data_IF_955888594331
#
_entry.id   IF_955888594331
#
_cell.length_a   1.000
_cell.length_b   1.000
_cell.length_c   1.000
_cell.angle_alpha   90.00
_cell.angle_beta   90.00
_cell.angle_gamma   90.00
#
_symmetry.space_group_name_H-M   'P 1'
#
loop_
_entity.id
_entity.type
_entity.pdbx_description
1 polymer ?
#
# COMPACT_ATOMS: atom_id res chain seq x y z
N UNK A 1 8.99 -12.51 1.70
CA UNK A 1 8.10 -12.14 0.49
C UNK A 1 6.79 -11.36 1.12
N UNK A 2 6.18 -10.37 -0.03
CA UNK A 2 5.19 -9.82 -0.09
C UNK A 2 4.02 -10.93 0.71
N UNK A 3 3.27 -10.34 1.83
CA UNK A 3 1.84 -11.30 2.06
C UNK A 3 0.88 -10.96 1.35
N UNK A 4 0.56 -9.30 0.73
CA UNK A 4 -0.70 -8.95 0.00
C UNK A 4 -0.24 -8.28 -1.22
N UNK A 5 -1.38 -8.87 -2.38
CA UNK A 5 -1.31 -8.03 -3.87
C UNK A 5 -0.61 -6.77 -3.91
N UNK A 6 0.06 -6.19 -4.28
CA UNK A 6 0.31 -4.58 -4.84
C UNK A 6 -0.15 -4.54 -6.20
N UNK A 7 -1.35 -3.70 -6.35
CA UNK A 7 -2.30 -3.71 -7.57
C UNK A 7 -1.94 -2.30 -7.74
N UNK A 8 -2.27 -1.36 -9.32
CA UNK A 8 -2.49 -0.01 -9.12
C UNK A 8 -3.65 0.15 -9.61
N UNK A 9 -4.05 1.41 -8.89
CA UNK A 9 -5.57 1.64 -8.92
C UNK A 9 -5.73 3.55 -10.02
N UNK A 10 -6.69 3.40 -10.47
CA UNK A 10 -7.21 4.92 -11.11
C UNK A 10 -6.22 5.19 -12.47
N UNK A 11 -6.03 6.07 -13.21
CA UNK A 11 -5.34 6.80 -14.01
C UNK A 11 -4.40 6.72 -13.94
N UNK A 12 -3.70 7.75 -12.81
CA UNK A 12 -2.30 7.87 -12.22
C UNK A 12 -1.77 6.55 -12.23
N UNK A 13 -2.87 5.31 -11.90
CA UNK A 13 -1.95 4.01 -11.39
C UNK A 13 -0.71 4.35 -10.29
N UNK A 14 -1.70 4.61 -9.12
CA UNK A 14 -1.02 4.87 -8.03
C UNK A 14 -1.51 3.42 -7.17
N UNK A 15 0.19 2.97 -7.01
CA UNK A 15 0.39 1.41 -6.09
C UNK A 15 -0.72 1.43 -4.83
N UNK A 16 -1.28 0.54 -4.33
CA UNK A 16 -1.93 0.35 -3.28
C UNK A 16 -1.25 -1.31 -3.09
N UNK A 17 -1.24 -1.89 -1.86
CA UNK A 17 -1.60 -3.14 -1.33
C UNK A 17 -3.29 -3.61 -0.82
N UNK A 18 -3.42 -4.75 -1.58
CA UNK A 18 -4.98 -5.05 -1.46
C UNK A 18 -4.74 -5.94 -0.15
N UNK A 19 -5.30 -5.16 0.76
CA UNK A 19 -5.89 -5.74 2.53
C UNK A 19 -6.70 -6.26 2.59
N UNK A 20 -7.69 -6.52 1.67
CA UNK A 20 -8.91 -6.73 1.97
C UNK A 20 -9.95 -7.07 0.69
N UNK A 21 -11.06 -7.53 0.81
CA UNK A 21 -11.51 -8.03 -0.45
C UNK A 21 -13.27 -6.94 -0.31
N UNK A 22 -13.40 -6.30 0.54
CA UNK A 22 -14.37 -5.48 0.57
C UNK A 22 -14.31 -4.18 1.53
N UNK A 23 -14.49 -3.17 1.12
CA UNK A 23 -14.29 -2.14 1.53
C UNK A 23 -14.22 -1.86 3.11
N UNK A 24 -13.62 -1.42 3.70
CA UNK A 24 -13.68 -1.17 5.57
C UNK A 24 -13.70 -2.54 5.56
N UNK A 25 -12.97 -3.71 5.42
CA UNK A 25 -12.53 -4.83 5.90
C UNK A 25 -11.02 -5.18 5.97
N UNK A 26 -9.62 -5.13 6.82
CA UNK A 26 -8.38 -5.32 6.52
C UNK A 26 -8.58 -6.57 7.15
N UNK A 27 -8.30 -8.08 6.16
CA UNK A 27 -7.51 -9.26 6.43
C UNK A 27 -6.83 -9.16 7.28
N UNK A 28 -5.60 -7.93 7.53
CA UNK A 28 -4.38 -8.43 8.52
C UNK A 28 -4.65 -7.85 9.72
N UNK A 29 -5.95 -7.18 9.97
CA UNK A 29 -6.16 -6.79 11.47
C UNK A 29 -7.18 -7.63 11.87
N UNK A 30 -6.72 -8.12 13.21
CA UNK A 30 -7.49 -8.94 13.90
C UNK A 30 -9.30 -8.05 14.69
N UNK A 31 -9.96 -8.27 14.06
CA UNK A 31 -11.80 -7.92 14.35
C UNK A 31 -11.78 -7.50 15.84
N UNK A 32 -11.62 -8.58 16.24
CA UNK A 32 -11.48 -8.83 17.76
C UNK A 32 -10.56 -7.91 19.23
N UNK A 33 -9.25 -8.45 18.44
CA UNK A 33 -7.97 -8.29 18.97
C UNK A 33 -7.33 -6.56 18.93
N UNK A 34 -7.83 -6.17 17.69
CA UNK A 34 -7.06 -4.88 17.12
C UNK A 34 -5.60 -5.18 16.47
N UNK A 35 -5.15 -6.58 16.66
CA UNK A 35 -3.50 -6.74 16.43
C UNK A 35 -3.46 -6.91 15.21
N UNK A 36 -2.33 -6.60 14.51
CA UNK A 36 -2.20 -6.90 13.53
C UNK A 36 -1.39 -8.19 12.95
N UNK A 37 -1.63 -8.92 11.71
CA UNK A 37 -1.17 -9.76 11.49
C UNK A 37 0.70 -10.18 11.63
N UNK A 38 1.02 -10.73 13.03
CA UNK A 38 2.40 -11.17 12.69
C UNK A 38 3.18 -11.48 11.68
N UNK A 39 4.32 -11.09 11.58
CA UNK A 39 5.17 -11.18 10.62
C UNK A 39 4.75 -10.47 8.86
N UNK A 40 3.60 -9.87 8.95
CA UNK A 40 3.29 -8.92 7.91
C UNK A 40 3.96 -8.05 7.93
N UNK A 41 4.21 -7.67 6.69
CA UNK A 41 4.71 -6.14 6.66
C UNK A 41 3.69 -4.69 7.03
N UNK A 42 3.61 -3.82 8.15
CA UNK A 42 3.08 -2.76 8.26
C UNK A 42 3.66 -1.63 7.15
N UNK A 43 2.61 -1.42 6.29
CA UNK A 43 2.89 -0.41 5.32
C UNK A 43 3.15 1.44 6.27
N UNK A 44 4.66 1.53 5.27
CA UNK A 44 4.95 2.76 5.66
C UNK A 44 3.81 4.21 5.77
N UNK A 45 3.28 4.04 4.74
CA UNK A 45 1.63 5.04 5.03
C UNK A 45 0.94 4.48 6.23
N UNK A 46 0.97 3.62 6.90
CA UNK A 46 0.56 3.73 8.29
C UNK A 46 1.34 4.08 9.10
N UNK A 47 2.51 3.56 9.44
CA UNK A 47 3.57 3.26 9.89
C UNK A 47 3.85 5.26 10.15
N UNK A 48 3.40 6.05 9.76
CA UNK A 48 4.22 7.51 9.50
C UNK A 48 2.81 7.94 10.59
N UNK A 49 1.64 7.62 10.45
CA UNK A 49 0.86 8.02 11.64
C UNK A 49 1.13 8.25 12.85
N UNK A 50 0.82 9.12 14.04
CA UNK A 50 0.01 10.40 13.44
C UNK A 50 1.12 11.83 12.60
N UNK A 51 2.04 11.45 12.15
CA UNK A 51 2.61 12.39 11.40
C UNK A 51 2.58 12.09 10.16
N UNK A 52 2.07 14.16 9.73
CA UNK A 52 1.75 13.86 8.21
C UNK A 52 2.96 15.01 7.53
N UNK A 53 2.77 15.05 6.46
CA UNK A 53 3.95 15.99 5.82
C UNK A 53 2.98 17.46 5.35
N UNK A 54 3.09 18.51 5.39
CA UNK A 54 2.95 19.97 5.17
C UNK A 54 3.62 19.95 3.79
N UNK A 55 2.56 19.76 2.64
CA UNK A 55 3.58 20.51 1.14
C UNK A 55 2.94 22.05 1.28
N UNK A 56 4.56 22.87 1.39
CA UNK A 56 3.86 24.24 0.78
C UNK A 56 3.89 24.64 -0.30
N UNK A 57 3.79 23.76 -1.41
CA UNK A 57 3.95 24.38 -2.82
C UNK A 57 5.01 23.92 -3.13
N UNK A 58 5.44 24.11 -5.01
CA UNK A 58 6.30 23.55 -5.83
C UNK A 58 7.38 24.65 -5.58
N UNK A 59 7.81 26.04 -5.40
CA UNK A 59 8.63 27.14 -4.48
C UNK A 59 9.17 26.59 -3.11
N UNK A 60 8.52 26.13 -2.31
CA UNK A 60 9.32 26.14 -1.34
C UNK A 60 9.84 25.14 -0.47
N UNK A 61 11.24 24.86 -0.08
CA UNK A 61 12.01 23.98 0.36
C UNK A 61 11.79 23.73 1.92
N UNK A 62 10.92 24.26 2.15
CA UNK A 62 10.60 24.24 3.46
C UNK A 62 10.31 22.58 3.52
N UNK A 63 10.38 21.91 4.32
CA UNK A 63 9.92 20.59 4.39
C UNK A 63 9.15 20.75 5.97
N UNK A 64 7.98 20.27 6.18
CA UNK A 64 7.40 20.94 7.70
C UNK A 64 6.66 19.60 8.14
N UNK A 65 6.42 18.67 9.10
CA UNK A 65 5.64 17.87 9.76
C UNK A 65 5.18 18.15 10.58
N UNK A 66 3.70 17.73 10.37
CA UNK A 66 2.54 17.87 11.25
C UNK A 66 2.06 16.81 11.59
N UNK A 67 1.29 17.25 13.16
CA UNK A 67 0.73 15.85 13.76
C UNK A 67 -0.84 16.16 13.63
N UNK A 68 -1.35 15.15 13.46
CA UNK A 68 -3.15 14.95 13.86
C UNK A 68 -2.72 14.86 15.08
N UNK A 69 -3.46 15.75 16.11
CA UNK A 69 -3.60 16.09 17.70
C UNK A 69 -4.96 15.51 17.75
N UNK A 70 -5.82 15.17 16.69
CA UNK A 70 -6.63 13.74 16.82
C UNK A 70 -6.64 13.09 16.74
N UNK A 71 -5.31 12.29 16.74
CA UNK A 71 -4.95 10.81 16.83
C UNK A 71 -4.89 10.65 18.71
N UNK A 72 -5.30 9.17 19.20
CA UNK A 72 -5.77 8.65 20.10
C UNK A 72 -3.84 8.37 20.55
N UNK A 73 -2.83 8.72 19.68
CA UNK A 73 -1.42 8.27 20.20
C UNK A 73 -0.86 9.87 20.46
N UNK A 74 -2.00 11.25 20.44
CA UNK A 74 -1.46 12.08 20.76
C UNK A 74 -1.95 12.76 22.15
N UNK A 75 -1.27 13.11 23.20
CA UNK A 75 -1.06 13.19 24.89
C UNK A 75 -0.54 14.50 25.13
N UNK A 76 -1.12 15.25 26.08
CA UNK A 76 -0.77 16.05 26.66
C UNK A 76 0.18 15.84 27.80
N UNK A 77 0.15 14.54 28.28
CA UNK A 77 1.09 13.84 29.12
C UNK A 77 1.74 12.58 28.35
N UNK A 78 2.78 13.05 27.74
CA UNK A 78 3.39 11.81 27.16
C UNK A 78 4.16 11.37 27.59
N UNK A 79 4.22 10.12 27.69
CA UNK A 79 5.55 9.37 28.10
C UNK A 79 6.93 9.87 27.12
N UNK A 80 6.78 10.08 25.80
CA UNK A 80 7.76 10.54 25.29
C UNK A 80 7.59 12.09 25.20
N UNK A 81 7.71 13.02 25.45
CA UNK A 81 7.65 14.43 24.90
C UNK A 81 8.18 14.74 23.63
N UNK A 82 7.76 15.71 22.76
CA UNK A 82 8.08 15.92 21.43
C UNK A 82 9.23 17.09 21.56
N UNK A 83 9.27 18.00 22.63
CA UNK A 83 10.76 18.73 22.66
C UNK A 83 11.13 18.58 24.17
N UNK A 84 12.46 18.96 24.72
CA UNK A 84 13.30 18.74 25.69
C UNK A 84 13.37 19.87 26.19
N UNK A 85 13.37 20.12 27.85
CA UNK A 85 13.27 21.29 28.58
C UNK A 85 13.82 22.42 27.53
N UNK A 86 14.50 22.28 26.55
CA UNK A 86 15.57 23.44 25.93
C UNK A 86 14.65 24.01 24.83
N UNK A 87 13.77 23.10 24.61
CA UNK A 87 12.98 23.71 23.42
C UNK A 87 13.36 22.78 21.96
N UNK A 88 14.59 21.89 22.15
CA UNK A 88 14.89 21.22 20.92
C UNK A 88 13.99 19.98 20.99
N UNK A 89 13.82 19.27 19.33
CA UNK A 89 13.09 18.24 18.91
C UNK A 89 13.73 17.13 19.88
N UNK A 90 13.00 16.62 20.42
CA UNK A 90 13.24 14.98 20.70
C UNK A 90 14.14 13.89 20.15
N UNK A 91 14.99 12.88 20.44
CA UNK A 91 15.39 11.75 19.42
C UNK A 91 14.15 11.05 19.11
N UNK A 92 12.79 11.15 19.35
CA UNK A 92 11.64 10.36 18.96
C UNK A 92 11.62 11.20 17.91
N UNK A 93 10.87 12.83 18.18
CA UNK A 93 10.44 13.64 17.03
C UNK A 93 11.72 13.72 16.12
N UNK A 94 12.90 14.12 16.22
CA UNK A 94 13.90 13.70 14.79
C UNK A 94 13.75 12.69 14.01
N UNK A 95 13.78 10.99 14.82
CA UNK A 95 13.32 10.06 13.89
C UNK A 95 11.90 9.87 13.35
N UNK A 96 10.88 10.84 13.41
CA UNK A 96 9.77 10.85 13.23
C UNK A 96 9.67 11.64 12.11
N UNK A 97 10.59 12.69 12.08
CA UNK A 97 11.06 13.52 10.67
C UNK A 97 11.66 12.84 9.65
N UNK A 98 12.63 12.50 10.50
CA UNK A 98 13.46 11.38 9.30
C UNK A 98 12.24 10.78 8.52
N UNK A 99 11.98 9.61 9.02
CA UNK A 99 10.78 8.99 8.60
C UNK A 99 10.19 9.92 7.86
N UNK A 100 9.49 10.51 7.74
CA UNK A 100 8.14 11.14 7.13
C UNK A 100 8.90 11.68 6.19
N UNK A 101 10.59 12.20 6.15
CA UNK A 101 11.32 13.13 4.98
C UNK A 101 11.29 11.49 3.74
N UNK A 102 11.96 10.72 4.16
CA UNK A 102 12.13 9.41 3.59
C UNK A 102 11.04 8.84 2.82
N UNK A 103 10.24 9.04 3.47
CA UNK A 103 8.89 8.27 3.48
C UNK A 103 8.07 9.36 2.05
N UNK A 104 8.31 10.75 1.58
CA UNK A 104 8.18 11.65 0.80
C UNK A 104 9.03 11.06 -0.36
N UNK A 105 10.27 10.77 0.00
CA UNK A 105 11.54 10.62 -1.28
C UNK A 105 11.09 9.48 -2.03
N UNK A 106 10.27 8.39 -0.93
CA UNK A 106 10.17 6.98 -1.67
C UNK A 106 9.09 7.12 -2.24
N UNK A 107 7.84 8.20 -2.09
CA UNK A 107 6.83 8.57 -2.52
C UNK A 107 7.00 8.96 -3.88
N UNK A 108 8.06 10.02 -4.04
CA UNK A 108 8.69 10.70 -5.53
C UNK A 108 9.34 9.49 -6.77
N UNK A 109 9.98 8.96 -6.08
CA UNK A 109 10.63 8.02 -6.62
C UNK A 109 9.67 6.47 -7.16
N UNK A 110 8.67 6.61 -6.31
CA UNK A 110 7.27 5.96 -6.56
C UNK A 110 7.18 6.58 -7.59
N UNK A 111 6.69 7.73 -8.04
CA UNK A 111 5.93 8.36 -9.04
C UNK A 111 6.60 8.01 -9.87
N UNK A 112 7.93 8.25 -10.04
CA UNK A 112 8.72 8.29 -11.16
C UNK A 112 8.71 6.77 -11.66
N UNK A 113 8.78 6.15 -10.98
CA UNK A 113 8.85 4.21 -11.51
C UNK A 113 7.41 4.10 -12.30
N UNK A 114 6.29 4.49 -11.80
CA UNK A 114 4.78 4.51 -12.08
C UNK A 114 5.10 5.12 -13.70
N UNK A 115 5.60 6.53 -13.63
CA UNK A 115 5.61 7.42 -15.13
C UNK A 115 6.28 6.25 -15.56
N UNK A 116 7.60 6.38 -15.68
CA UNK A 116 8.61 5.32 -16.74
C UNK A 116 8.28 3.64 -17.33
N UNK A 117 6.96 3.14 -16.16
CA UNK A 117 6.01 2.11 -16.72
C UNK A 117 5.08 2.34 -17.60
N UNK A 118 4.31 3.33 -17.27
CA UNK A 118 3.33 4.41 -18.44
C UNK A 118 3.99 4.32 -19.51
N UNK A 119 5.23 5.19 -19.57
CA UNK A 119 5.98 5.87 -21.24
C UNK A 119 6.11 4.86 -21.93
N UNK A 120 6.65 3.24 -21.70
CA UNK A 120 7.09 2.04 -21.72
C UNK A 120 5.60 1.26 -21.92
N UNK A 121 4.18 1.70 -21.87
CA UNK A 121 3.23 0.82 -22.34
C UNK A 121 3.18 -0.23 -21.61
N UNK A 122 3.69 -0.43 -19.79
CA UNK A 122 3.70 -1.92 -19.66
C UNK A 122 2.65 -2.68 -18.80
N UNK A 123 1.80 -1.41 -18.56
CA UNK A 123 0.67 -2.17 -17.64
C UNK A 123 -0.77 -2.48 -19.22
N UNK A 124 -1.43 -3.48 -17.96
CA UNK A 124 -2.59 -3.99 -18.55
C UNK A 124 -3.85 -3.42 -17.86
N UNK A 125 -4.87 -4.27 -18.21
CA UNK A 125 -6.39 -4.53 -16.97
C UNK A 125 -6.26 -5.72 -17.01
N UNK A 126 -6.09 -5.82 -15.57
CA UNK A 126 -6.55 -7.21 -14.95
C UNK A 126 -7.70 -7.42 -13.97
N UNK A 127 -7.50 -8.39 -13.90
CA UNK A 127 -8.83 -9.05 -12.93
C UNK A 127 -8.10 -10.39 -11.80
N UNK A 128 -8.79 -9.99 -10.76
CA UNK A 128 -8.27 -11.36 -9.79
C UNK A 128 -9.93 -11.75 -10.01
N UNK A 129 -10.23 -13.23 -10.12
CA UNK A 129 -11.23 -13.62 -9.82
C UNK A 129 -11.37 -14.94 -8.99
N UNK A 130 -12.53 -15.01 -7.96
CA UNK A 130 -13.12 -16.35 -6.98
C UNK A 130 -13.98 -17.22 -7.77
N UNK A 131 -13.52 -18.44 -7.20
CA UNK A 131 -14.49 -19.62 -7.59
C UNK A 131 -14.60 -20.60 -6.68
N UNK A 132 -15.43 -20.80 -5.57
CA UNK A 132 -15.08 -21.48 -4.47
C UNK A 132 -15.12 -23.25 -4.90
N UNK A 133 -14.19 -24.04 -4.47
CA UNK A 133 -13.81 -25.73 -4.59
C UNK A 133 -14.92 -25.74 -3.81
N UNK A 134 -15.62 -27.36 -4.36
CA UNK A 134 -16.02 -28.60 -3.30
C UNK A 134 -14.62 -29.38 -2.53
N UNK A 135 -15.50 -29.81 -1.76
CA UNK A 135 -14.37 -31.03 -0.82
C UNK A 135 -13.54 -31.71 -1.32
N UNK A 136 -13.77 -32.06 -2.65
CA UNK A 136 -13.10 -32.65 -3.71
C UNK A 136 -12.06 -32.21 -4.70
N UNK A 137 -11.78 -30.30 -4.81
CA UNK A 137 -11.42 -29.84 -5.00
C UNK A 137 -11.67 -28.55 -6.25
N UNK A 138 -12.85 -29.68 -7.04
CA UNK A 138 -13.83 -29.12 -7.95
C UNK A 138 -14.33 -28.19 -8.23
N UNK A 139 -14.48 -27.19 -9.32
CA UNK A 139 -15.03 -25.60 -9.18
C UNK A 139 -16.22 -25.78 -9.26
N UNK A 140 -16.97 -24.83 -8.47
CA UNK A 140 -18.53 -24.88 -8.11
C UNK A 140 -19.15 -23.10 -8.06
N UNK A 141 -20.15 -23.29 -8.92
CA UNK A 141 -20.65 -21.95 -9.32
C UNK A 141 -20.25 -21.28 -10.32
N UNK A 142 -20.36 -20.27 -11.17
CA UNK A 142 -19.37 -19.21 -11.92
C UNK A 142 -18.46 -18.45 -10.99
N UNK A 143 -17.13 -17.82 -12.03
CA UNK A 143 -16.18 -17.05 -11.27
C UNK A 143 -17.16 -15.86 -11.19
N UNK A 144 -16.08 -14.97 -9.70
CA UNK A 144 -16.75 -13.90 -9.69
C UNK A 144 -15.61 -13.00 -9.46
N UNK A 145 -15.43 -11.78 -10.28
CA UNK A 145 -14.43 -10.83 -10.22
C UNK A 145 -14.27 -10.08 -8.78
N UNK A 146 -13.57 -10.04 -8.08
CA UNK A 146 -13.34 -9.66 -6.91
C UNK A 146 -12.31 -8.07 -7.08
N UNK A 147 -11.43 -7.73 -7.84
CA UNK A 147 -11.43 -6.14 -8.41
C UNK A 147 -10.55 -6.70 -9.73
N UNK A 148 -10.49 -5.94 -10.32
CA UNK A 148 -10.32 -5.17 -11.45
C UNK A 148 -9.35 -3.66 -10.95
N UNK A 149 -7.78 -4.11 -11.53
CA UNK A 149 -6.91 -2.83 -11.67
C UNK A 149 -5.84 -2.81 -12.63
N UNK A 150 -4.98 -2.08 -12.49
CA UNK A 150 -3.66 -2.31 -13.39
C UNK A 150 -2.64 -3.38 -12.78
N UNK A 151 -1.97 -3.89 -13.67
CA UNK A 151 -1.11 -4.79 -13.42
C UNK A 151 0.76 -4.59 -14.56
N UNK A 152 1.31 -4.94 -14.15
CA UNK A 152 2.45 -5.25 -15.31
C UNK A 152 2.51 -6.17 -15.93
N UNK A 153 2.29 -5.98 -17.39
CA UNK A 153 2.61 -7.23 -18.80
C UNK A 153 3.77 -7.95 -18.60
N UNK A 154 3.13 -9.17 -18.19
CA UNK A 154 4.74 -10.30 -19.02
C UNK A 154 4.85 -10.04 -20.11
N UNK A 155 3.88 -10.26 -20.87
CA UNK A 155 4.12 -10.37 -22.25
C UNK A 155 4.66 -9.04 -23.09
N UNK A 156 4.14 -7.30 -22.97
CA UNK A 156 4.63 -6.06 -22.84
C UNK A 156 6.55 -6.33 -22.55
N UNK A 157 6.58 -6.62 -21.22
CA UNK A 157 7.98 -6.72 -20.72
C UNK A 157 9.11 -7.28 -21.54
N UNK A 158 8.05 -8.51 -22.04
CA UNK A 158 8.99 -9.48 -23.05
C UNK A 158 9.75 -8.86 -24.05
N UNK A 159 8.59 -8.76 -24.37
CA UNK A 159 8.45 -7.64 -26.10
C UNK A 159 9.61 -6.52 -26.02
N UNK A 160 9.80 -5.70 -24.53
CA UNK A 160 11.03 -4.71 -24.42
C UNK A 160 12.35 -5.10 -25.57
N UNK A 161 12.77 -4.10 -26.45
CA UNK A 161 14.10 -4.02 -27.05
C UNK A 161 15.17 -4.28 -25.67
N UNK A 162 16.21 -5.01 -26.23
CA UNK A 162 17.12 -5.35 -24.88
C UNK A 162 17.54 -4.02 -24.13
N UNK A 163 18.27 -3.32 -25.33
CA UNK A 163 18.47 -1.69 -24.43
C UNK A 163 17.47 -1.42 -23.59
N UNK A 164 16.32 -1.22 -23.69
CA UNK A 164 15.20 -0.89 -22.74
C UNK A 164 15.12 -1.57 -21.62
N UNK A 165 15.24 -2.68 -21.94
CA UNK A 165 15.14 -3.70 -20.61
C UNK A 165 16.38 -3.86 -19.69
N UNK A 166 17.94 -3.21 -20.28
CA UNK A 166 18.77 -3.21 -19.81
C UNK A 166 18.63 -1.88 -19.12
N UNK A 167 18.27 -0.72 -19.66
CA UNK A 167 18.11 0.49 -18.85
C UNK A 167 17.14 0.03 -17.10
N UNK A 168 15.93 -1.02 -17.28
CA UNK A 168 15.14 -0.97 -16.22
C UNK A 168 15.68 -1.62 -15.12
N UNK A 169 16.99 -2.77 -15.93
CA UNK A 169 17.70 -3.15 -14.48
C UNK A 169 18.72 -2.05 -14.36
N UNK A 170 19.71 -1.46 -14.61
CA UNK A 170 20.19 -0.41 -14.36
C UNK A 170 19.82 0.58 -13.14
N UNK A 171 18.22 1.06 -13.04
CA UNK A 171 17.76 2.11 -12.42
C UNK A 171 17.09 1.42 -11.76
N UNK A 172 17.44 -0.22 -11.43
CA UNK A 172 16.71 -0.77 -10.14
C UNK A 172 15.13 -0.94 -10.66
N UNK A 173 14.63 -0.38 -11.62
CA UNK A 173 12.64 -0.98 -11.86
C UNK A 173 12.98 -2.31 -12.29
N UNK A 174 13.25 -3.10 -12.86
CA UNK A 174 13.33 -4.17 -12.80
C UNK A 174 13.57 -5.11 -11.64
N UNK A 175 13.63 -5.37 -10.82
CA UNK A 175 13.06 -5.46 -9.62
C UNK A 175 12.14 -5.15 -8.73
N UNK A 176 11.99 -4.41 -8.88
CA UNK A 176 9.98 -3.76 -8.63
C UNK A 176 8.81 -3.99 -9.21
N UNK A 177 9.31 -4.61 -10.75
CA UNK A 177 8.67 -5.14 -11.51
C UNK A 177 8.28 -6.14 -11.36
N UNK A 178 9.04 -7.39 -11.32
CA UNK A 178 9.22 -8.58 -10.55
C UNK A 178 8.72 -8.92 -9.35
N UNK A 179 8.71 -7.80 -8.06
CA UNK A 179 8.38 -7.65 -6.89
C UNK A 179 6.90 -7.51 -7.32
N UNK A 180 6.24 -6.98 -7.84
CA UNK A 180 4.52 -6.80 -8.29
C UNK A 180 4.47 -7.89 -8.78
N UNK A 181 4.90 -8.48 -9.72
CA UNK A 181 4.37 -9.84 -10.64
C UNK A 181 4.48 -10.85 -9.64
N UNK A 182 5.12 -10.96 -8.83
CA UNK A 182 5.19 -12.14 -7.70
C UNK A 182 4.48 -11.62 -6.29
N UNK A 183 3.64 -10.34 -6.19
CA UNK A 183 2.73 -10.10 -5.16
C UNK A 183 1.46 -10.71 -5.56
N UNK A 184 1.23 -10.93 -6.82
CA UNK A 184 -0.19 -10.82 -7.33
C UNK A 184 -0.43 -12.11 -7.00
N UNK A 185 0.56 -13.09 -7.01
CA UNK A 185 0.41 -14.62 -6.43
C UNK A 185 -0.71 -14.50 -4.69
N UNK A 186 -0.25 -13.56 -4.02
CA UNK A 186 -1.11 -13.21 -2.52
C UNK A 186 -2.78 -12.86 -3.11
N UNK A 187 -2.98 -13.07 -4.04
CA UNK A 187 -4.47 -13.01 -4.46
C UNK A 187 -5.52 -14.27 -3.80
N UNK A 188 -4.87 -15.71 -4.09
CA UNK A 188 -4.97 -16.95 -3.41
C UNK A 188 -5.11 -16.86 -1.96
N UNK A 189 -3.98 -16.30 -1.17
CA UNK A 189 -3.82 -16.13 0.03
C UNK A 189 -4.77 -15.11 0.81
N UNK A 190 -4.48 -14.24 0.16
CA UNK A 190 -6.10 -13.12 1.00
C UNK A 190 -7.32 -13.40 0.56
N UNK A 191 -7.88 -14.51 -0.78
CA UNK A 191 -9.25 -14.82 -0.79
C UNK A 191 -9.23 -15.60 0.83
N UNK A 192 -8.26 -16.80 0.48
CA UNK A 192 -7.91 -17.89 1.88
C UNK A 192 -8.55 -17.42 3.09
N UNK A 193 -7.90 -16.03 3.08
CA UNK A 193 -7.89 -15.10 4.84
C UNK A 193 -9.62 -14.80 4.61
N UNK A 194 -10.11 -14.21 3.40
CA UNK A 194 -11.44 -14.04 3.65
C UNK A 194 -12.46 -15.18 3.97
N UNK A 195 -12.17 -16.28 3.09
CA UNK A 195 -13.16 -17.35 3.55
C UNK A 195 -12.54 -17.99 4.78
N UNK A 196 -12.15 -18.06 5.45
CA UNK A 196 -11.28 -18.75 6.72
C UNK A 196 -11.92 -17.50 8.04
N UNK A 197 -11.99 -16.93 7.44
CA UNK A 197 -13.09 -15.85 8.68
C UNK A 197 -14.49 -16.30 8.52
N UNK A 198 -15.05 -16.36 9.79
CA UNK A 198 -16.57 -15.98 9.42
C UNK A 198 -17.20 -15.33 8.80
N UNK A 199 -18.33 -15.01 8.27
CA UNK A 199 -18.05 -13.64 7.76
C UNK A 199 -19.53 -12.81 8.43
N UNK A 200 -18.16 -11.94 8.99
CA UNK A 200 -19.11 -10.74 10.06
C UNK A 200 -20.02 -10.02 9.51
N UNK A 201 -21.65 -10.22 9.12
CA UNK A 201 -22.22 -9.61 8.85
C UNK A 201 -22.75 -8.19 9.41
N UNK A 202 -21.80 -7.41 8.73
CA UNK A 202 -22.52 -5.77 9.21
C UNK A 202 -20.93 -5.07 9.58
N UNK A 203 -20.59 -4.62 8.06
CA UNK A 203 -19.78 -3.12 8.01
C UNK A 203 -20.31 -2.42 7.86
N UNK A 204 -20.33 -1.09 8.86
CA UNK A 204 -20.19 0.12 8.67
C UNK A 204 -20.59 0.79 7.55
N UNK A 205 -21.21 1.55 6.83
CA UNK A 205 -20.84 2.30 5.75
C UNK A 205 -19.83 3.09 5.71
N UNK A 206 -18.56 3.42 4.75
CA UNK A 206 -17.74 3.99 4.57
C UNK A 206 -17.92 5.34 5.33
N UNK A 207 -17.19 6.12 6.36
CA UNK A 207 -17.05 7.48 6.74
C UNK A 207 -17.37 7.99 5.24
N UNK A 208 -18.15 9.68 5.27
CA UNK A 208 -17.96 10.56 4.44
C UNK A 208 -16.74 11.10 3.97
N UNK A 209 -16.41 10.95 2.50
CA UNK A 209 -14.94 11.44 2.31
C UNK A 209 -14.57 12.88 3.07
N UNK A 210 -13.67 13.71 3.45
CA UNK A 210 -13.64 14.94 4.09
C UNK A 210 -14.03 15.65 2.86
N UNK A 211 -14.37 16.65 2.99
CA UNK A 211 -15.20 17.45 1.53
C UNK A 211 -13.83 18.96 1.59
N UNK A 212 -13.38 18.67 0.51
CA UNK A 212 -12.25 19.74 0.15
C UNK A 212 -12.28 20.95 0.54
#
# INVERSE_FOLDING_TARGET
GSRFPIIFLGENKTPVAAMGLQAGNNLFVNAETGEYEPYAYLPAFVRRYPFVAANHGPDSDRFTVCIDTGSHLYSDNPEQPFFNDKGEPTEFTNRAIDFVRRFESDVKLTEEFVKRLTELDLFDQQQATFQPRNAQGEAQGEPQVIASYWGVSSEKLRALKPETLASLRDNTYLGAIYAHMLSLAQWENLIARASARPLSVGAPPPPAAPEA
#
